data_IF_656737222702
#
_entry.id   IF_656737222702
#
_cell.length_a   1.000
_cell.length_b   1.000
_cell.length_c   1.000
_cell.angle_alpha   90.00
_cell.angle_beta   90.00
_cell.angle_gamma   90.00
#
_symmetry.space_group_name_H-M   'P 1'
#
loop_
_entity.id
_entity.type
_entity.pdbx_description
1 polymer ?
#
# COMPACT_ATOMS: atom_id res chain seq x y z
N UNK A 1 -2.72 -3.32 -20.08
CA UNK A 1 -2.29 -3.92 -18.76
C UNK A 1 -1.42 -3.07 -18.04
N UNK A 2 -1.73 -2.91 -16.77
CA UNK A 2 -0.79 -1.74 -15.50
C UNK A 2 0.24 -2.41 -15.23
N UNK A 3 1.61 -1.28 -15.80
CA UNK A 3 2.76 -2.24 -15.05
C UNK A 3 2.79 -1.39 -13.42
N UNK A 4 3.58 -2.43 -13.06
CA UNK A 4 3.53 -1.74 -11.48
C UNK A 4 5.07 -1.31 -10.91
N UNK A 5 5.80 -1.97 -11.61
CA UNK A 5 6.95 -1.66 -11.60
C UNK A 5 7.36 -0.64 -12.12
N UNK A 6 7.02 0.09 -13.13
CA UNK A 6 7.09 1.48 -13.34
C UNK A 6 6.88 2.61 -12.24
N UNK A 7 8.04 3.40 -12.46
CA UNK A 7 7.70 4.92 -11.83
C UNK A 7 6.33 5.55 -12.37
N UNK A 8 5.59 6.12 -11.09
CA UNK A 8 4.82 7.10 -11.29
C UNK A 8 4.33 7.92 -10.68
N UNK A 9 3.71 9.12 -11.40
CA UNK A 9 3.50 10.73 -10.97
C UNK A 9 2.57 10.12 -9.71
N UNK A 10 3.12 11.44 -8.44
CA UNK A 10 2.39 11.25 -7.29
C UNK A 10 1.21 12.29 -7.67
N UNK A 11 -0.18 11.77 -7.12
CA UNK A 11 -1.28 13.12 -6.54
C UNK A 11 -0.99 13.70 -5.61
N UNK A 12 -0.16 13.47 -4.38
CA UNK A 12 0.27 14.10 -3.42
C UNK A 12 2.18 13.86 -2.70
N UNK A 13 2.53 14.93 -2.56
CA UNK A 13 3.93 14.89 -2.74
C UNK A 13 4.18 14.18 -0.96
N UNK A 14 5.30 13.10 -1.30
CA UNK A 14 5.79 12.01 -0.03
C UNK A 14 6.34 13.05 0.95
N UNK A 15 6.14 12.98 2.32
CA UNK A 15 6.68 13.40 3.13
C UNK A 15 6.93 12.55 4.43
N UNK A 16 7.24 12.59 6.14
CA UNK A 16 6.78 11.54 6.92
C UNK A 16 5.83 11.76 7.84
N UNK A 17 5.21 12.88 7.73
CA UNK A 17 3.88 13.30 8.05
C UNK A 17 2.99 12.55 7.24
N UNK A 18 3.21 12.92 6.13
CA UNK A 18 2.14 12.35 4.99
C UNK A 18 1.73 10.70 5.29
N UNK A 19 2.98 10.12 5.35
CA UNK A 19 3.35 8.45 5.22
C UNK A 19 2.56 8.33 6.83
N UNK A 20 2.84 8.94 7.90
CA UNK A 20 2.51 8.46 9.38
C UNK A 20 0.70 8.44 9.04
N UNK A 21 0.07 9.41 8.65
CA UNK A 21 -1.50 9.55 8.31
C UNK A 21 -2.11 9.01 7.19
N UNK A 22 -1.00 8.35 6.19
CA UNK A 22 -1.32 7.09 5.14
C UNK A 22 -1.35 6.36 6.32
N UNK A 23 -0.30 5.34 6.77
CA UNK A 23 -0.63 4.56 7.62
C UNK A 23 -1.78 4.75 8.66
N UNK A 24 -2.01 5.69 9.77
CA UNK A 24 -3.41 5.59 10.52
C UNK A 24 -4.27 5.66 9.60
N UNK A 25 -5.01 6.11 8.75
CA UNK A 25 -5.80 5.61 7.79
C UNK A 25 -6.00 4.39 7.13
N UNK A 26 -4.71 3.61 6.52
CA UNK A 26 -4.79 2.25 5.91
C UNK A 26 -5.01 1.21 6.50
N UNK A 27 -4.99 1.73 7.95
CA UNK A 27 -5.24 0.70 9.27
C UNK A 27 -6.15 0.55 9.79
N UNK A 28 -6.73 2.04 9.69
CA UNK A 28 -8.17 2.58 9.59
C UNK A 28 -9.37 1.24 8.72
N UNK A 29 -8.73 1.67 7.78
CA UNK A 29 -9.65 0.68 6.23
C UNK A 29 -9.52 -0.49 6.33
N UNK A 30 -8.02 -1.03 6.75
CA UNK A 30 -7.52 -2.52 7.32
C UNK A 30 -8.97 -3.29 8.37
N UNK A 31 -8.92 -2.23 8.94
CA UNK A 31 -10.17 -2.64 10.23
C UNK A 31 -11.58 -2.81 9.89
N UNK A 32 -11.87 -1.55 9.02
CA UNK A 32 -12.92 -1.90 8.30
C UNK A 32 -13.33 -2.70 7.23
N UNK A 33 -12.36 -3.23 6.36
CA UNK A 33 -12.45 -4.29 5.61
C UNK A 33 -12.57 -5.56 6.04
N UNK A 34 -12.26 -6.04 7.75
CA UNK A 34 -12.11 -6.91 8.86
C UNK A 34 -13.49 -7.05 9.09
N UNK A 35 -14.02 -6.02 9.75
CA UNK A 35 -15.63 -5.86 10.12
C UNK A 35 -16.50 -6.47 8.99
N UNK A 36 -16.46 -5.79 7.16
CA UNK A 36 -17.39 -6.37 6.53
C UNK A 36 -17.38 -7.57 6.20
N UNK A 37 -15.71 -8.44 6.68
CA UNK A 37 -15.56 -9.60 6.90
C UNK A 37 -16.68 -10.43 8.03
N UNK A 38 -16.93 -9.91 8.72
CA UNK A 38 -17.06 -10.74 10.22
C UNK A 38 -16.20 -10.95 10.92
N UNK A 39 -14.91 -11.02 10.39
CA UNK A 39 -14.06 -11.00 11.66
C UNK A 39 -12.95 -10.49 11.91
N UNK A 40 -12.84 -10.89 12.98
CA UNK A 40 -11.86 -10.20 14.49
C UNK A 40 -10.81 -8.98 13.81
N UNK A 41 -11.19 -8.00 14.37
CA UNK A 41 -10.35 -6.63 13.59
C UNK A 41 -8.37 -6.83 13.99
N UNK A 42 -7.39 -6.46 13.19
CA UNK A 42 -6.44 -6.54 13.12
C UNK A 42 -5.70 -5.89 14.03
N UNK A 43 -4.65 -6.64 14.68
CA UNK A 43 -3.64 -5.64 15.71
C UNK A 43 -2.75 -4.86 15.28
N UNK A 44 -2.44 -5.18 13.71
CA UNK A 44 -1.45 -4.36 12.72
C UNK A 44 -1.97 -4.43 11.42
N UNK A 45 -0.85 -4.22 10.32
CA UNK A 45 -0.92 -4.37 9.20
C UNK A 45 -0.70 -5.73 8.31
N UNK A 46 -0.17 -6.46 9.43
CA UNK A 46 -0.34 -7.70 8.66
C UNK A 46 -0.87 -8.12 7.84
N UNK A 47 -0.73 -8.69 6.67
CA UNK A 47 -1.30 -9.37 5.49
C UNK A 47 -1.82 -8.03 4.30
N UNK A 48 -1.69 -6.64 4.83
CA UNK A 48 -2.37 -5.67 4.10
C UNK A 48 -1.35 -4.53 3.11
N UNK A 49 -0.03 -5.74 3.26
CA UNK A 49 1.03 -5.42 1.92
C UNK A 49 0.63 -4.96 0.71
N UNK A 50 -0.03 -5.81 -0.24
CA UNK A 50 -0.76 -5.52 -1.05
C UNK A 50 -1.65 -4.29 -1.55
N UNK A 51 -2.46 -3.87 -0.36
CA UNK A 51 -3.24 -3.13 -0.09
C UNK A 51 -2.88 -1.69 -0.21
N UNK A 52 -1.67 -1.95 1.26
CA UNK A 52 -0.33 -0.69 1.51
C UNK A 52 0.21 -0.47 0.45
N UNK A 53 1.28 -0.82 -0.74
CA UNK A 53 1.85 -0.47 -1.37
C UNK A 53 0.84 -0.41 -2.90
N UNK A 54 -0.17 -0.87 -3.11
CA UNK A 54 -1.19 -0.12 -4.04
C UNK A 54 -1.48 1.33 -3.97
N UNK A 55 -2.11 1.65 -2.36
CA UNK A 55 -2.52 2.61 -1.98
C UNK A 55 -1.23 4.01 -1.75
N UNK A 56 -0.18 3.49 -1.52
CA UNK A 56 1.08 4.65 -1.24
C UNK A 56 0.99 4.78 -3.07
N UNK A 57 1.55 3.69 -4.09
CA UNK A 57 1.63 3.76 -5.80
C UNK A 57 0.52 4.66 -5.88
N UNK A 58 -0.78 4.96 -5.37
CA UNK A 58 -1.73 5.55 -6.37
C UNK A 58 -1.38 7.17 -5.38
N UNK A 59 -1.23 7.32 -4.41
CA UNK A 59 -1.10 8.54 -3.79
C UNK A 59 0.07 9.49 -3.89
N UNK A 60 1.21 8.49 -3.65
CA UNK A 60 2.69 9.15 -3.40
C UNK A 60 3.61 9.16 -4.69
N UNK A 61 2.90 8.05 -5.87
CA UNK A 61 3.67 7.74 -6.90
C UNK A 61 4.73 6.57 -6.73
N UNK A 62 5.54 6.28 -7.44
CA UNK A 62 6.88 5.64 -7.01
C UNK A 62 6.25 4.25 -8.09
N UNK A 63 7.36 3.01 -7.87
CA UNK A 63 7.35 2.14 -8.22
C UNK A 63 6.69 0.89 -6.88
N UNK A 64 6.15 -0.01 -7.82
CA UNK A 64 5.89 -1.57 -6.55
C UNK A 64 6.89 -2.25 -7.07
N UNK A 65 7.66 -2.73 -5.40
CA UNK A 65 8.39 -3.84 -5.53
C UNK A 65 8.34 -5.18 -4.81
N UNK A 66 8.93 -6.11 -4.85
CA UNK A 66 8.47 -7.24 -3.89
C UNK A 66 8.73 -8.48 -4.29
N UNK A 67 8.32 -9.44 -3.59
CA UNK A 67 8.47 -10.87 -4.00
C UNK A 67 7.10 -11.74 -3.32
N UNK A 68 6.95 -13.11 -4.00
CA UNK A 68 5.85 -13.56 -3.18
C UNK A 68 5.36 -13.40 -1.96
N UNK A 69 6.01 -13.13 -0.69
CA UNK A 69 6.40 -13.11 0.69
C UNK A 69 5.51 -11.91 0.86
N UNK A 70 6.17 -10.73 -0.04
CA UNK A 70 6.26 -9.27 0.24
C UNK A 70 6.53 -8.14 -0.65
N UNK A 71 5.24 -7.31 -0.61
CA UNK A 71 5.33 -6.08 -1.59
C UNK A 71 5.28 -4.64 -1.13
N UNK A 72 6.09 -3.92 -1.51
CA UNK A 72 6.67 -2.65 -0.98
C UNK A 72 6.67 -1.31 -1.95
N UNK A 73 6.93 -0.13 -1.68
CA UNK A 73 7.05 0.84 -2.52
C UNK A 73 8.43 1.39 -3.06
N UNK A 74 8.97 1.59 -4.11
CA UNK A 74 10.09 2.67 -3.83
C UNK A 74 9.54 4.03 -4.81
N UNK A 75 9.44 5.08 -3.45
CA UNK A 75 9.62 6.07 -3.94
C UNK A 75 10.02 7.47 -3.60
N UNK A 76 10.69 8.48 -4.74
CA UNK A 76 11.91 9.11 -4.67
C UNK A 76 13.71 7.99 -4.48
N UNK A 77 12.98 6.72 -4.70
CA UNK A 77 14.89 6.17 -4.47
C UNK A 77 14.50 5.48 -3.19
N UNK A 78 13.55 5.91 -2.13
CA UNK A 78 13.44 5.10 -0.69
C UNK A 78 12.58 4.23 -1.28
N UNK A 79 13.04 3.11 -0.14
CA UNK A 79 11.90 2.34 0.06
C UNK A 79 11.00 2.60 1.32
N UNK A 80 9.92 2.34 0.62
CA UNK A 80 8.62 2.70 1.79
C UNK A 80 7.45 1.72 1.76
N UNK A 81 7.17 1.28 3.48
CA UNK A 81 6.36 0.23 3.23
C UNK A 81 5.29 0.71 4.62
N UNK A 82 4.05 0.63 4.11
CA UNK A 82 3.24 0.84 5.81
C UNK A 82 3.19 -0.35 6.85
N UNK A 83 3.46 -1.61 5.71
CA UNK A 83 3.45 -2.53 7.07
C UNK A 83 5.12 -2.98 7.24
N UNK A 84 5.65 -2.39 7.20
CA UNK A 84 7.19 -2.11 7.96
C UNK A 84 7.51 -3.14 9.14
N UNK A 85 6.51 -2.34 10.16
CA UNK A 85 6.38 -2.97 11.41
C UNK A 85 5.26 -4.11 12.06
N UNK A 86 4.68 -4.40 10.61
CA UNK A 86 3.58 -5.72 11.30
C UNK A 86 4.74 -7.00 11.37
N UNK A 87 4.02 -7.68 12.38
CA UNK A 87 4.59 -9.15 12.56
C UNK A 87 4.74 -9.64 11.63
N UNK A 88 4.15 -9.83 10.74
CA UNK A 88 4.77 -10.96 9.52
C UNK A 88 5.57 -10.67 8.73
N UNK A 89 5.26 -9.61 8.34
CA UNK A 89 6.78 -8.52 7.52
C UNK A 89 8.09 -9.03 8.58
N UNK A 90 8.22 -8.67 9.56
CA UNK A 90 9.38 -8.91 10.66
C UNK A 90 9.18 -10.39 10.87
N UNK A 91 8.90 -10.99 10.26
CA UNK A 91 9.27 -12.48 10.32
C UNK A 91 10.18 -12.94 9.07
N UNK A 92 9.58 -12.07 7.84
CA UNK A 92 10.25 -12.28 6.69
C UNK A 92 12.00 -12.23 6.73
N UNK A 93 12.65 -13.35 6.03
CA UNK A 93 14.32 -12.73 6.05
C UNK A 93 14.22 -12.12 5.15
N UNK A 94 14.30 -11.91 3.90
CA UNK A 94 14.32 -10.78 2.73
C UNK A 94 12.99 -10.11 2.73
N UNK A 95 12.57 -9.30 3.36
CA UNK A 95 10.95 -8.48 3.03
C UNK A 95 11.23 -7.52 2.05
N UNK A 96 12.66 -6.88 1.90
CA UNK A 96 12.91 -6.18 0.65
C UNK A 96 13.54 -6.60 -0.86
N UNK A 97 13.83 -8.05 -0.64
CA UNK A 97 14.19 -9.20 -1.80
C UNK A 97 13.31 -8.22 -3.03
N UNK A 98 13.77 -7.86 -3.92
CA UNK A 98 12.64 -7.70 -5.22
C UNK A 98 12.97 -9.09 -6.24
N UNK A 99 12.07 -9.09 -6.68
CA UNK A 99 11.88 -10.54 -7.97
C UNK A 99 10.90 -10.08 -8.62
N UNK A 100 11.72 -9.42 -10.10
CA UNK A 100 10.82 -8.42 -10.99
C UNK A 100 9.91 -9.19 -11.87
N UNK A 101 10.07 -10.47 -12.22
CA UNK A 101 9.23 -11.25 -12.53
C UNK A 101 7.75 -11.79 -11.90
N UNK A 102 8.11 -11.93 -11.02
CA UNK A 102 7.08 -11.87 -9.84
C UNK A 102 5.68 -10.85 -10.46
N UNK A 103 5.95 -9.78 -10.81
CA UNK A 103 5.17 -8.72 -11.26
C UNK A 103 4.42 -9.08 -12.40
N UNK A 104 4.88 -9.85 -13.35
CA UNK A 104 4.67 -10.18 -14.91
C UNK A 104 3.74 -11.68 -14.52
N UNK A 105 3.50 -12.19 -13.82
CA UNK A 105 2.86 -13.32 -13.30
C UNK A 105 1.42 -12.69 -13.84
N UNK A 106 0.77 -13.48 -14.28
CA UNK A 106 -0.59 -12.95 -14.96
C UNK A 106 -1.93 -13.30 -13.57
N UNK A 107 -1.41 -14.22 -12.72
CA UNK A 107 -2.70 -14.26 -11.31
C UNK A 107 -2.40 -12.97 -10.30
N UNK A 108 -0.79 -12.60 -10.48
CA UNK A 108 -0.45 -11.42 -9.28
C UNK A 108 -0.87 -10.60 -9.82
N UNK A 109 -1.03 -10.16 -11.20
CA UNK A 109 -1.74 -8.78 -11.79
C UNK A 109 -2.97 -8.98 -11.85
N UNK A 110 -3.78 -9.82 -11.96
CA UNK A 110 -5.25 -9.99 -12.31
C UNK A 110 -5.88 -10.36 -10.03
N UNK A 111 -4.75 -10.56 -9.06
CA UNK A 111 -4.80 -9.98 -7.49
C UNK A 111 -4.93 -8.35 -7.76
N UNK A 112 -3.82 -7.89 -8.14
CA UNK A 112 -3.56 -6.59 -8.17
C UNK A 112 -5.16 -5.73 -8.79
N UNK A 113 -5.38 -6.18 -9.84
CA UNK A 113 -5.99 -5.68 -10.20
C UNK A 113 -7.74 -5.89 -9.48
N UNK A 114 -8.27 -6.72 -8.82
CA UNK A 114 -9.24 -7.03 -8.28
C UNK A 114 -9.16 -6.12 -7.28
N UNK A 115 -7.72 -5.58 -6.24
CA UNK A 115 -7.94 -5.11 -5.03
C UNK A 115 -7.95 -3.12 -5.80
N UNK A 116 -7.76 -3.26 -6.59
CA UNK A 116 -7.56 -1.27 -7.15
C UNK A 116 -9.08 -1.08 -7.06
N UNK A 117 -10.28 -1.28 -7.38
CA UNK A 117 -11.55 -0.73 -7.08
C UNK A 117 -11.62 0.23 -5.59
N UNK A 118 -11.31 -0.51 -4.78
CA UNK A 118 -11.47 -0.86 -3.60
C UNK A 118 -10.03 0.80 -2.68
N UNK A 119 -8.78 0.37 -3.33
CA UNK A 119 -8.33 0.93 -3.40
C UNK A 119 -7.96 2.69 -3.80
N UNK A 120 -8.85 2.82 -4.62
CA UNK A 120 -9.34 4.12 -5.57
C UNK A 120 -9.78 4.94 -5.00
N UNK A 121 -10.81 4.14 -4.13
CA UNK A 121 -12.24 4.83 -3.12
C UNK A 121 -11.58 5.19 -1.76
N UNK A 122 -10.67 4.86 -1.20
CA UNK A 122 -9.47 4.76 0.18
C UNK A 122 -8.50 5.96 -0.59
N UNK A 123 -8.12 6.07 -2.33
CA UNK A 123 -7.27 7.39 -2.45
C UNK A 123 -7.77 8.57 -2.30
N UNK A 124 -9.27 8.59 -2.88
CA UNK A 124 -9.83 9.28 -2.80
C UNK A 124 -10.78 10.10 -1.50
N UNK A 125 -10.79 9.27 -0.70
CA UNK A 125 -11.43 9.28 0.54
C UNK A 125 -10.25 10.03 1.75
N UNK A 126 -8.79 9.69 1.32
CA UNK A 126 -7.65 9.99 1.75
C UNK A 126 -7.24 11.44 2.07
N UNK A 127 -7.21 11.42 0.16
CA UNK A 127 -7.12 13.05 -0.50
C UNK A 127 -7.68 14.07 0.15
N UNK A 128 -9.25 13.88 0.39
CA UNK A 128 -10.34 14.78 0.76
C UNK A 128 -10.11 14.92 2.20
N UNK A 129 -9.52 14.00 3.19
CA UNK A 129 -8.80 13.89 4.48
C UNK A 129 -7.91 15.24 4.87
N UNK A 130 -7.03 14.91 3.79
CA UNK A 130 -5.39 15.77 3.71
C UNK A 130 -5.89 17.50 3.65
N UNK A 131 -6.97 17.64 2.50
CA UNK A 131 -7.48 19.12 2.25
C UNK A 131 -8.10 19.62 3.16
N UNK A 132 -9.22 18.80 3.86
CA UNK A 132 -9.66 19.35 4.92
C UNK A 132 -9.06 19.37 6.27
N UNK A 133 -8.04 18.75 6.29
CA UNK A 133 -6.95 19.30 7.35
C UNK A 133 -5.98 20.39 7.13
N UNK A 134 -5.66 20.83 6.19
CA UNK A 134 -4.95 21.89 5.37
C UNK A 134 -5.46 23.14 5.48
N UNK A 135 -6.81 22.79 5.53
CA UNK A 135 -7.76 24.39 5.61
C UNK A 135 -7.90 24.97 6.72
N UNK A 136 -7.59 24.44 7.74
CA UNK A 136 -7.71 24.34 9.01
C UNK A 136 -6.53 24.96 10.20
#
# INVERSE_FOLDING_TARGET
MTDWTLDREAQLAYSYDRFAQAKIFVFRKWCEQAAERHVLPPADLSGSCKYGSLFMNQVFGGSICGHYQHQYNIIGGRIVDLSHDAIDVGSIKNPYLHEPDFFAIPEKQASLNNCLPRVKHWVAQFLKEIESAEDK
#
